data_IF_888687588809
#
_entry.id   IF_888687588809
#
_cell.length_a   1.000
_cell.length_b   1.000
_cell.length_c   1.000
_cell.angle_alpha   90.00
_cell.angle_beta   90.00
_cell.angle_gamma   90.00
#
_symmetry.space_group_name_H-M   'P 1'
#
loop_
_entity.id
_entity.type
_entity.pdbx_description
1 polymer ?
#
# COMPACT_ATOMS: atom_id res chain seq x y z
N UNK A 1 21.45 -6.24 -26.75
CA UNK A 1 21.46 -6.35 -25.17
C UNK A 1 22.32 -8.16 -24.60
N UNK A 2 22.81 -8.00 -23.77
CA UNK A 2 23.36 -8.81 -23.57
C UNK A 2 22.52 -9.62 -21.55
N UNK A 3 22.78 -10.89 -21.59
CA UNK A 3 21.98 -11.16 -20.50
C UNK A 3 22.22 -10.01 -19.37
N UNK A 4 23.86 -9.70 -18.94
CA UNK A 4 23.76 -8.54 -18.02
C UNK A 4 23.18 -7.50 -17.83
N UNK A 5 22.80 -6.77 -19.41
CA UNK A 5 22.04 -5.58 -19.55
C UNK A 5 20.49 -5.77 -18.56
N UNK A 6 20.24 -6.93 -19.63
CA UNK A 6 18.96 -7.14 -19.38
C UNK A 6 18.56 -7.45 -17.49
N UNK A 7 19.17 -7.94 -17.14
CA UNK A 7 19.15 -7.96 -15.52
C UNK A 7 19.61 -6.50 -14.64
N UNK A 8 20.30 -6.04 -15.16
CA UNK A 8 20.31 -4.32 -15.00
C UNK A 8 19.25 -3.92 -14.73
N UNK A 9 18.51 -4.22 -16.18
CA UNK A 9 17.18 -3.25 -16.07
C UNK A 9 16.27 -3.81 -15.27
N UNK A 10 15.90 -4.90 -14.80
CA UNK A 10 15.22 -5.65 -14.18
C UNK A 10 15.24 -5.50 -13.05
N UNK A 11 16.76 -4.91 -12.56
CA UNK A 11 17.38 -4.87 -11.34
C UNK A 11 16.43 -3.27 -10.89
N UNK A 12 16.92 -2.18 -11.93
CA UNK A 12 16.30 -0.75 -12.39
C UNK A 12 15.06 -0.83 -11.94
N UNK A 13 14.11 -1.47 -12.61
CA UNK A 13 12.87 -1.92 -12.24
C UNK A 13 12.19 -1.82 -11.17
N UNK A 14 13.06 -3.09 -10.35
CA UNK A 14 12.59 -3.25 -8.94
C UNK A 14 13.00 -2.37 -8.10
N UNK A 15 14.23 -2.15 -7.59
CA UNK A 15 14.50 -0.87 -6.76
C UNK A 15 13.69 0.41 -7.08
N UNK A 16 13.44 0.86 -8.36
CA UNK A 16 12.30 1.78 -8.25
C UNK A 16 11.00 1.96 -7.71
N UNK A 17 10.65 0.53 -8.20
CA UNK A 17 8.95 -0.38 -7.83
C UNK A 17 9.53 -0.32 -6.09
N UNK A 18 10.56 -0.80 -5.34
CA UNK A 18 10.30 -0.72 -4.26
C UNK A 18 10.80 0.82 -3.58
N UNK A 19 11.46 1.12 -4.13
CA UNK A 19 11.49 3.20 -3.51
C UNK A 19 10.17 3.70 -3.94
N UNK A 20 8.97 3.32 -4.80
CA UNK A 20 7.98 4.15 -4.69
C UNK A 20 7.16 3.25 -3.74
N UNK A 21 7.26 1.79 -3.28
CA UNK A 21 6.84 1.59 -2.43
C UNK A 21 6.70 2.11 -0.52
N UNK A 22 8.31 2.43 -0.61
CA UNK A 22 8.86 3.29 0.61
C UNK A 22 8.00 4.89 0.35
N UNK A 23 8.34 4.81 -0.58
CA UNK A 23 7.80 6.30 -1.24
C UNK A 23 5.92 6.45 -0.55
N UNK A 24 5.24 5.50 -1.00
CA UNK A 24 4.20 5.64 -0.73
C UNK A 24 3.52 5.56 0.71
N UNK A 25 4.53 4.49 1.47
CA UNK A 25 4.72 4.41 2.83
C UNK A 25 5.32 5.92 3.64
N UNK A 26 5.79 6.74 3.54
CA UNK A 26 6.38 8.28 3.96
C UNK A 26 5.79 9.19 3.60
N UNK A 27 4.68 9.05 2.45
CA UNK A 27 3.70 9.86 2.03
C UNK A 27 2.22 9.96 2.57
N UNK A 28 1.89 8.34 2.87
CA UNK A 28 1.35 8.30 4.05
C UNK A 28 1.16 8.23 5.07
N UNK A 29 2.16 7.91 5.48
CA UNK A 29 2.57 8.37 7.17
C UNK A 29 2.60 10.01 7.55
N UNK A 30 2.92 11.07 6.62
CA UNK A 30 2.48 12.51 6.62
C UNK A 30 1.32 12.73 6.30
N UNK A 31 0.33 12.14 5.52
CA UNK A 31 -0.88 12.37 5.53
C UNK A 31 -1.53 11.98 6.92
N UNK A 32 -1.04 11.25 7.12
CA UNK A 32 -1.96 10.57 8.48
C UNK A 32 -0.72 11.74 10.31
N UNK A 33 0.03 12.09 9.41
CA UNK A 33 0.51 12.67 10.99
C UNK A 33 -0.38 14.83 10.77
N UNK A 34 -0.52 14.97 9.65
CA UNK A 34 -1.48 16.26 9.31
C UNK A 34 -3.08 15.78 9.51
N UNK A 35 -3.26 14.79 9.54
CA UNK A 35 -4.62 14.63 9.35
C UNK A 35 -4.94 12.77 10.01
N UNK A 36 -4.95 12.70 11.15
CA UNK A 36 -5.09 11.21 11.90
C UNK A 36 -6.27 10.40 11.49
N UNK A 37 -7.20 10.96 10.69
CA UNK A 37 -8.82 10.28 10.28
C UNK A 37 -8.25 10.15 9.02
N UNK A 38 -7.37 10.49 7.76
CA UNK A 38 -7.39 10.55 6.40
C UNK A 38 -7.36 8.73 6.10
N UNK A 39 -8.71 8.64 5.85
CA UNK A 39 -8.84 7.31 5.25
C UNK A 39 -8.15 6.66 3.90
N UNK A 40 -7.60 7.76 2.77
CA UNK A 40 -7.12 7.66 1.86
C UNK A 40 -5.56 7.85 2.21
N UNK A 41 -5.08 7.96 3.19
CA UNK A 41 -3.54 7.62 3.62
C UNK A 41 -3.74 5.80 4.37
N UNK A 42 -4.54 5.84 5.13
CA UNK A 42 -4.63 4.43 5.34
C UNK A 42 -5.25 3.49 4.53
N UNK A 43 -5.92 3.89 3.13
CA UNK A 43 -5.86 2.90 2.39
C UNK A 43 -4.38 2.86 1.15
N UNK A 44 -3.86 4.00 1.26
CA UNK A 44 -2.58 4.21 0.46
C UNK A 44 -1.40 2.96 0.92
N UNK A 45 -1.17 3.33 2.11
CA UNK A 45 -0.46 2.69 3.37
C UNK A 45 -0.61 1.10 3.34
N UNK A 46 -1.89 0.68 3.32
CA UNK A 46 -2.14 -0.67 2.72
C UNK A 46 -1.99 -1.16 1.99
N UNK A 47 -2.20 -0.44 0.59
CA UNK A 47 -1.72 -0.90 -0.38
C UNK A 47 -0.22 -0.87 -0.64
N UNK A 48 0.37 -0.19 0.09
CA UNK A 48 2.20 -0.27 -0.09
C UNK A 48 2.51 -1.76 0.99
N UNK A 49 2.33 -1.70 2.38
CA UNK A 49 2.13 -3.09 2.36
C UNK A 49 2.26 -4.37 1.66
N UNK A 50 1.05 -4.62 1.35
CA UNK A 50 0.32 -5.82 0.35
C UNK A 50 1.58 -5.61 -0.66
N UNK A 51 2.26 -4.66 -1.44
CA UNK A 51 3.20 -4.75 -2.64
C UNK A 51 4.18 -5.36 -1.54
N UNK A 52 4.71 -4.85 -0.42
CA UNK A 52 5.80 -5.16 0.44
C UNK A 52 5.62 -6.45 1.05
N UNK A 53 4.53 -7.27 0.62
CA UNK A 53 4.05 -8.61 1.52
C UNK A 53 4.14 -8.65 2.88
N UNK A 54 4.09 -7.23 3.12
CA UNK A 54 3.64 -6.93 4.99
C UNK A 54 2.11 -7.31 5.28
N UNK A 55 1.68 -8.59 4.96
CA UNK A 55 0.43 -8.52 5.33
C UNK A 55 -0.37 -8.22 6.31
N UNK A 56 0.48 -8.57 7.34
CA UNK A 56 -0.62 -7.99 8.92
C UNK A 56 -0.58 -6.24 9.17
N UNK A 57 0.53 -5.86 8.72
CA UNK A 57 0.71 -4.34 8.11
C UNK A 57 -0.61 -3.86 7.33
N UNK A 58 -0.68 -4.41 6.52
CA UNK A 58 -1.38 -3.81 5.16
C UNK A 58 -3.21 -3.97 5.84
N UNK A 59 -3.39 -5.61 6.40
CA UNK A 59 -4.87 -5.47 7.58
C UNK A 59 -4.78 -4.77 7.94
N UNK A 60 -3.67 -4.47 9.10
CA UNK A 60 -4.00 -3.26 10.20
C UNK A 60 -4.40 -1.73 9.17
N UNK A 61 -3.65 -1.24 8.53
CA UNK A 61 -3.87 -0.36 7.55
C UNK A 61 -5.74 -0.02 7.10
N UNK A 62 -5.71 -1.21 6.57
CA UNK A 62 -6.99 -1.57 6.13
C UNK A 62 -8.28 -1.28 6.96
N UNK A 63 -7.72 -1.86 8.42
CA UNK A 63 -9.04 -2.02 9.18
C UNK A 63 -9.04 -0.43 9.85
N UNK A 64 -8.01 0.14 9.68
CA UNK A 64 -8.47 1.61 10.76
C UNK A 64 -9.04 2.49 9.15
N UNK A 65 -8.75 2.13 8.11
CA UNK A 65 -9.86 3.02 6.75
C UNK A 65 -10.77 2.37 7.05
N UNK A 66 -11.48 1.12 7.50
CA UNK A 66 -12.99 1.16 7.62
C UNK A 66 -13.41 1.28 8.45
N UNK A 67 -12.57 2.02 9.63
CA UNK A 67 -13.19 2.21 11.21
C UNK A 67 -13.78 3.42 10.88
N UNK A 68 -13.06 4.24 10.23
CA UNK A 68 -13.62 6.20 9.68
C UNK A 68 -14.51 6.15 8.70
N UNK A 69 -14.63 5.07 7.81
CA UNK A 69 -15.80 5.51 6.40
C UNK A 69 -16.12 3.65 7.47
N UNK A 70 -16.95 3.68 8.24
CA UNK A 70 -18.09 2.41 7.99
C UNK A 70 -18.83 2.20 6.78
N UNK A 71 -19.00 3.06 5.91
CA UNK A 71 -20.03 3.10 5.11
C UNK A 71 -20.09 3.87 3.90
N UNK A 72 -18.56 3.89 3.65
CA UNK A 72 -18.50 3.90 2.31
C UNK A 72 -18.30 2.47 1.44
N UNK A 73 -19.16 1.89 1.14
CA UNK A 73 -19.42 0.90 0.30
C UNK A 73 -18.42 0.36 -0.54
N UNK A 74 -18.01 1.36 -1.40
CA UNK A 74 -16.96 1.21 -2.24
C UNK A 74 -15.76 0.74 -1.90
N UNK A 75 -15.36 1.83 -0.86
CA UNK A 75 -14.07 1.07 -0.15
C UNK A 75 -14.37 -0.27 0.79
N UNK A 76 -15.22 -0.43 1.40
CA UNK A 76 -15.43 -1.34 2.25
C UNK A 76 -15.36 -2.85 0.87
N UNK A 77 -16.45 -3.31 -0.34
CA UNK A 77 -16.26 -4.16 -0.86
C UNK A 77 -14.68 -4.16 -1.76
N UNK A 78 -13.83 -3.40 -1.88
CA UNK A 78 -12.68 -2.86 -2.59
C UNK A 78 -11.51 -3.38 -1.78
N UNK A 79 -11.49 -2.83 -0.82
CA UNK A 79 -10.72 -3.43 0.65
C UNK A 79 -11.00 -5.26 0.83
N UNK A 80 -12.43 -5.19 0.62
CA UNK A 80 -12.41 -7.02 1.49
C UNK A 80 -12.26 -7.84 -0.07
N UNK A 81 -12.38 -7.58 -1.09
CA UNK A 81 -11.99 -8.44 -2.32
C UNK A 81 -10.50 -8.33 -1.77
N UNK A 82 -9.79 -7.07 -1.70
CA UNK A 82 -8.55 -7.68 -1.66
C UNK A 82 -7.49 -8.30 -0.88
N UNK A 83 -8.06 -8.07 0.50
CA UNK A 83 -7.67 -8.68 1.65
C UNK A 83 -8.14 -10.55 1.85
N UNK A 84 -9.32 -10.75 1.00
CA UNK A 84 -9.60 -12.35 0.97
C UNK A 84 -8.90 -13.08 2.11
N UNK A 85 -9.75 -13.20 2.80
CA UNK A 85 -9.34 -13.85 4.81
C UNK A 85 -10.10 -15.32 3.82
N UNK A 86 -8.68 -16.06 3.47
CA UNK A 86 -8.78 -17.67 3.43
C UNK A 86 -9.61 -18.34 5.09
#
# INVERSE_FOLDING_TARGET
>A
MTPEEALSEILQACKLKLGDLKGALFDAEFALHEEDNNVKAFFRQGQAHMALHDIDAAVESFKNALVLEPNDVSSYDHIRGKIKIV
#
